data_IF_548432851000
#
_entry.id   IF_548432851000
#
_cell.length_a   1.000
_cell.length_b   1.000
_cell.length_c   1.000
_cell.angle_alpha   90.00
_cell.angle_beta   90.00
_cell.angle_gamma   90.00
#
_symmetry.space_group_name_H-M   'P 1'
#
loop_
_entity.id
_entity.type
_entity.pdbx_description
1 polymer ?
#
# COMPACT_ATOMS: atom_id res chain seq x y z
N UNK A 1 -72.88 5.11 -14.60
CA UNK A 1 -73.80 5.84 -14.64
C UNK A 1 -72.67 7.22 -14.60
N UNK A 2 -73.09 7.97 -16.24
CA UNK A 2 -74.16 9.34 -16.47
C UNK A 2 -72.30 10.03 -16.16
N UNK A 3 -71.57 10.94 -16.69
CA UNK A 3 -71.75 12.21 -17.85
C UNK A 3 -71.87 13.17 -17.19
N UNK A 4 -71.07 13.83 -17.11
CA UNK A 4 -71.20 15.76 -17.79
C UNK A 4 -70.08 16.19 -17.99
N UNK A 5 -69.66 16.41 -19.48
CA UNK A 5 -68.64 17.38 -20.21
C UNK A 5 -69.33 18.45 -20.06
N UNK A 6 -68.43 19.88 -20.22
CA UNK A 6 -68.65 21.04 -20.60
C UNK A 6 -67.50 21.68 -20.45
N UNK A 7 -66.44 22.51 -21.34
CA UNK A 7 -66.28 23.04 -22.39
C UNK A 7 -66.46 24.35 -22.29
N UNK A 8 -65.61 25.43 -22.59
CA UNK A 8 -65.59 27.17 -22.97
C UNK A 8 -64.76 27.41 -22.30
N UNK A 9 -63.77 28.55 -22.67
CA UNK A 9 -63.09 29.36 -23.95
C UNK A 9 -62.24 30.24 -23.82
N UNK A 10 -61.06 30.16 -24.64
CA UNK A 10 -60.45 31.40 -24.59
C UNK A 10 -60.16 32.89 -24.13
N UNK A 11 -58.55 33.04 -23.96
CA UNK A 11 -58.21 34.68 -23.41
C UNK A 11 -56.57 34.39 -23.17
N UNK A 12 -56.60 34.94 -24.67
CA UNK A 12 -55.17 35.56 -25.30
C UNK A 12 -54.71 36.08 -24.49
N UNK A 13 -53.74 36.36 -23.63
CA UNK A 13 -52.76 36.99 -23.08
C UNK A 13 -51.30 36.61 -23.38
N UNK A 14 -50.72 37.96 -24.38
CA UNK A 14 -49.58 37.63 -24.44
C UNK A 14 -48.85 38.13 -23.75
N UNK A 15 -47.58 37.41 -22.90
CA UNK A 15 -46.80 37.62 -21.92
C UNK A 15 -45.37 37.45 -23.00
N UNK A 16 -44.19 38.28 -22.84
CA UNK A 16 -43.37 38.57 -23.18
C UNK A 16 -42.31 37.83 -22.20
N UNK A 17 -41.54 36.19 -22.46
CA UNK A 17 -41.34 35.97 -21.64
C UNK A 17 -39.46 36.39 -22.10
N UNK A 18 -38.71 37.01 -21.41
CA UNK A 18 -37.17 37.39 -21.55
C UNK A 18 -36.59 35.93 -21.43
N UNK A 19 -35.92 35.19 -22.15
CA UNK A 19 -35.45 34.28 -22.09
C UNK A 19 -34.38 34.45 -21.32
N UNK A 20 -33.93 34.60 -19.96
CA UNK A 20 -32.52 34.08 -19.25
C UNK A 20 -31.99 32.55 -19.71
N UNK A 21 -30.89 32.92 -20.78
CA UNK A 21 -30.06 32.06 -21.00
C UNK A 21 -29.37 31.52 -20.41
N UNK A 22 -29.55 31.02 -19.02
CA UNK A 22 -28.50 30.37 -18.44
C UNK A 22 -27.82 29.24 -19.16
N UNK A 23 -26.95 29.44 -19.39
CA UNK A 23 -25.98 28.75 -20.32
C UNK A 23 -25.17 27.94 -19.28
N UNK A 24 -25.42 26.39 -19.49
CA UNK A 24 -24.50 25.65 -18.82
C UNK A 24 -23.48 25.40 -19.94
N UNK A 25 -22.44 26.22 -19.57
CA UNK A 25 -21.48 25.95 -19.77
C UNK A 25 -20.60 24.24 -19.47
N UNK A 26 -20.70 23.49 -20.37
CA UNK A 26 -20.23 22.41 -20.14
C UNK A 26 -18.73 22.82 -20.50
N UNK A 27 -17.80 22.24 -19.32
CA UNK A 27 -16.59 22.56 -19.04
C UNK A 27 -16.17 21.32 -20.10
N UNK A 28 -15.61 21.59 -20.98
CA UNK A 28 -14.99 21.07 -22.03
C UNK A 28 -13.61 20.44 -20.75
N UNK A 29 -13.32 18.60 -20.87
CA UNK A 29 -12.28 18.35 -20.45
C UNK A 29 -10.67 19.04 -20.92
N UNK A 30 -10.18 20.09 -19.89
CA UNK A 30 -8.68 20.85 -20.39
C UNK A 30 -8.16 19.85 -20.68
N UNK A 31 -8.12 20.60 -22.64
CA UNK A 31 -7.05 19.85 -23.11
C UNK A 31 -5.27 19.98 -22.08
N UNK A 32 -4.77 19.05 -21.80
CA UNK A 32 -3.82 18.89 -21.30
C UNK A 32 -2.52 19.51 -22.77
N UNK A 33 -2.01 20.59 -22.13
CA UNK A 33 -1.19 21.16 -22.86
C UNK A 33 0.24 20.24 -22.26
N UNK A 34 0.97 19.87 -23.76
CA UNK A 34 2.45 19.04 -23.76
C UNK A 34 3.05 19.83 -22.62
N UNK A 35 3.22 21.18 -22.66
CA UNK A 35 3.79 21.39 -21.30
C UNK A 35 3.31 20.51 -19.69
N UNK A 36 2.71 20.35 -19.55
CA UNK A 36 2.00 19.26 -18.60
C UNK A 36 2.28 18.04 -18.40
N UNK A 37 2.99 17.47 -19.71
CA UNK A 37 3.71 16.08 -19.92
C UNK A 37 5.44 16.72 -19.69
N UNK A 38 5.64 17.54 -19.62
CA UNK A 38 7.23 17.32 -19.63
C UNK A 38 7.76 16.71 -18.43
N UNK A 39 8.79 16.13 -18.23
CA UNK A 39 9.57 15.37 -16.97
C UNK A 39 9.48 16.42 -16.11
N UNK A 40 8.99 16.20 -14.88
CA UNK A 40 9.43 17.17 -13.87
C UNK A 40 10.13 15.90 -12.63
N UNK A 41 10.94 16.56 -12.15
CA UNK A 41 12.01 15.57 -11.28
C UNK A 41 10.99 15.85 -9.90
N UNK A 42 11.00 14.60 -9.12
CA UNK A 42 10.38 14.76 -7.87
C UNK A 42 10.33 15.69 -6.89
N UNK A 43 11.52 16.20 -6.74
CA UNK A 43 11.63 17.22 -5.86
C UNK A 43 11.10 18.81 -5.91
N UNK A 44 11.04 18.69 -7.38
CA UNK A 44 10.12 20.15 -8.09
C UNK A 44 8.69 19.75 -7.68
N UNK A 45 8.12 18.48 -7.79
CA UNK A 45 6.68 17.88 -7.54
C UNK A 45 6.38 18.21 -6.23
N UNK A 46 7.05 17.95 -5.16
CA UNK A 46 7.55 17.90 -4.14
C UNK A 46 7.04 19.52 -3.09
N UNK A 47 8.13 20.29 -4.12
CA UNK A 47 8.06 21.63 -3.62
C UNK A 47 7.06 22.62 -4.07
N UNK A 48 5.98 21.90 -4.64
CA UNK A 48 4.46 22.40 -5.23
C UNK A 48 3.50 22.75 -3.91
N UNK A 49 2.87 23.69 -3.90
CA UNK A 49 2.07 24.09 -3.29
C UNK A 49 0.29 23.53 -3.42
N UNK A 50 0.88 22.48 -3.27
CA UNK A 50 -0.24 21.69 -3.40
C UNK A 50 -0.94 20.32 -2.71
N UNK A 51 -1.49 19.77 -2.92
CA UNK A 51 -1.90 18.77 -2.12
C UNK A 51 -1.34 17.29 -2.59
N UNK A 52 -1.46 16.59 -1.71
CA UNK A 52 -1.03 15.06 -1.68
C UNK A 52 -1.40 14.35 -2.93
N UNK A 53 -2.49 14.34 -2.97
CA UNK A 53 -2.97 14.33 -4.11
C UNK A 53 -2.80 15.00 -5.91
N UNK A 54 -2.87 15.62 -5.94
CA UNK A 54 -2.82 16.65 -6.74
C UNK A 54 -0.74 16.47 -7.11
N UNK A 55 -0.07 16.22 -6.02
CA UNK A 55 1.00 15.90 -6.27
C UNK A 55 1.50 14.31 -6.80
N UNK A 56 0.56 13.41 -6.62
CA UNK A 56 0.70 12.10 -7.06
C UNK A 56 -0.05 12.15 -8.52
N UNK A 57 -1.19 12.74 -8.49
CA UNK A 57 -1.53 12.79 -9.99
C UNK A 57 -0.47 13.91 -11.12
N UNK A 58 -0.02 14.54 -10.46
CA UNK A 58 1.24 14.78 -11.42
C UNK A 58 2.13 14.24 -11.84
N UNK A 59 3.14 13.39 -10.62
CA UNK A 59 3.22 12.30 -10.80
C UNK A 59 3.22 11.26 -11.89
N UNK A 60 2.43 10.89 -12.16
CA UNK A 60 1.58 10.31 -12.11
C UNK A 60 1.63 10.23 -13.68
N UNK A 61 1.55 11.36 -14.20
CA UNK A 61 1.83 12.34 -15.25
C UNK A 61 3.02 12.53 -16.21
N UNK A 62 4.14 12.98 -15.26
CA UNK A 62 5.71 13.20 -15.54
C UNK A 62 6.54 12.16 -15.51
N UNK A 63 6.06 11.02 -14.10
CA UNK A 63 7.00 9.93 -14.06
C UNK A 63 7.41 9.28 -15.94
N UNK A 64 8.37 8.39 -15.67
CA UNK A 64 8.70 7.65 -16.89
C UNK A 64 7.99 6.44 -16.95
N UNK A 65 8.19 5.41 -17.77
CA UNK A 65 7.50 4.52 -17.43
C UNK A 65 8.41 3.16 -16.55
N UNK A 66 9.47 3.63 -16.78
CA UNK A 66 10.76 2.85 -16.07
C UNK A 66 11.10 3.59 -14.19
N UNK A 67 10.54 5.03 -14.49
CA UNK A 67 10.25 5.34 -13.09
C UNK A 67 8.65 5.04 -11.91
N UNK A 68 7.54 4.45 -13.14
CA UNK A 68 6.62 3.91 -12.84
C UNK A 68 6.71 2.72 -11.93
N UNK A 69 7.44 2.02 -13.22
CA UNK A 69 7.39 0.21 -12.81
C UNK A 69 8.38 0.18 -11.42
N UNK A 70 9.56 0.92 -11.74
CA UNK A 70 10.22 0.91 -10.32
C UNK A 70 9.56 0.98 -9.09
N UNK A 71 8.72 2.14 -9.31
CA UNK A 71 8.18 2.27 -7.83
C UNK A 71 6.79 1.15 -7.27
N UNK A 72 6.70 -0.03 -8.19
CA UNK A 72 6.08 -1.26 -7.80
C UNK A 72 6.88 -2.52 -7.22
N UNK A 73 8.43 -1.49 -6.99
CA UNK A 73 8.99 -3.02 -6.20
C UNK A 73 9.63 -2.19 -4.94
N UNK A 74 9.49 -3.33 -4.12
CA UNK A 74 10.08 -3.14 -2.74
C UNK A 74 11.17 -4.07 -2.49
N UNK A 75 12.43 -3.88 -2.42
CA UNK A 75 13.57 -4.92 -2.73
C UNK A 75 14.02 -5.08 -1.02
N UNK A 76 14.67 -6.28 -0.85
CA UNK A 76 15.79 -6.32 0.06
C UNK A 76 17.12 -6.30 -0.25
N UNK A 77 17.99 -6.15 0.65
CA UNK A 77 19.53 -5.46 1.09
C UNK A 77 20.08 -6.18 1.08
N UNK A 78 21.81 -6.88 0.74
CA UNK A 78 22.55 -8.08 1.64
C UNK A 78 23.32 -7.16 2.32
N UNK A 79 23.57 -7.86 3.50
CA UNK A 79 24.70 -7.33 4.32
C UNK A 79 24.23 -5.77 4.82
N UNK A 80 25.12 -5.46 6.06
CA UNK A 80 25.30 -5.06 6.69
C UNK A 80 25.64 -2.85 6.39
N UNK A 81 26.41 -2.85 5.46
CA UNK A 81 27.10 -2.03 4.68
C UNK A 81 25.94 -1.53 3.06
N UNK A 82 25.89 -0.22 2.92
CA UNK A 82 24.93 0.41 1.82
C UNK A 82 26.44 0.80 1.11
N UNK A 83 26.45 -0.43 0.10
CA UNK A 83 28.07 -0.10 -0.58
C UNK A 83 27.67 0.25 -2.07
N UNK A 84 28.60 0.18 -3.26
CA UNK A 84 28.31 0.79 -4.28
C UNK A 84 27.35 0.27 -5.28
N UNK A 85 27.29 -1.17 -4.81
CA UNK A 85 26.47 -2.17 -5.90
C UNK A 85 25.25 -1.86 -5.18
N UNK A 86 24.98 -1.20 -4.38
CA UNK A 86 23.70 -1.34 -3.51
C UNK A 86 23.03 -0.29 -3.78
N UNK A 87 24.44 1.39 -4.27
CA UNK A 87 23.78 2.22 -4.68
C UNK A 87 23.29 1.91 -6.41
N UNK A 88 24.11 1.21 -6.79
CA UNK A 88 23.28 1.21 -8.35
C UNK A 88 22.19 0.59 -8.38
N UNK A 89 22.14 -0.26 -7.39
CA UNK A 89 20.60 -1.26 -8.03
C UNK A 89 19.77 -0.09 -7.63
N UNK A 90 19.22 0.66 -6.60
CA UNK A 90 18.75 1.94 -6.52
C UNK A 90 18.45 2.87 -7.39
N UNK A 91 19.87 3.17 -8.05
CA UNK A 91 19.53 4.12 -9.02
C UNK A 91 19.15 3.67 -10.42
N UNK A 92 19.35 2.30 -11.00
CA UNK A 92 18.98 1.15 -11.85
C UNK A 92 17.71 1.12 -11.95
N UNK A 93 17.41 0.54 -10.64
CA UNK A 93 15.87 0.20 -11.01
C UNK A 93 14.76 1.65 -10.05
N UNK A 94 15.52 2.12 -9.50
CA UNK A 94 14.62 3.09 -9.00
C UNK A 94 13.41 2.72 -7.88
N UNK A 95 13.23 2.06 -7.17
CA UNK A 95 12.89 1.24 -6.39
C UNK A 95 12.02 2.27 -5.79
N UNK A 96 10.49 1.66 -5.64
CA UNK A 96 9.24 2.16 -4.51
C UNK A 96 9.64 1.76 -3.07
N UNK A 97 10.55 0.87 -2.95
CA UNK A 97 10.49 0.96 -1.48
C UNK A 97 11.72 -0.20 -1.35
N UNK A 98 12.53 -0.28 -0.31
CA UNK A 98 13.82 -1.02 0.23
C UNK A 98 13.01 -1.67 2.29
N UNK A 99 13.53 -2.82 2.42
CA UNK A 99 13.16 -3.58 3.13
C UNK A 99 14.52 -4.18 3.71
N UNK A 100 14.27 -3.96 5.12
CA UNK A 100 15.71 -4.19 5.58
C UNK A 100 15.40 -5.17 6.75
N UNK A 101 16.26 -6.11 7.27
CA UNK A 101 15.33 -7.25 8.34
C UNK A 101 16.91 -7.40 9.02
N UNK A 102 16.71 -8.57 10.22
CA UNK A 102 17.89 -8.85 10.74
C UNK A 102 19.35 -8.92 10.52
N UNK A 103 18.83 -9.72 9.15
CA UNK A 103 20.58 -9.52 8.44
C UNK A 103 21.23 -8.58 8.11
N UNK A 104 20.62 -7.06 8.11
CA UNK A 104 21.13 -5.82 7.87
C UNK A 104 21.53 -4.78 8.92
N UNK A 105 21.08 -5.83 9.82
CA UNK A 105 21.55 -4.81 11.51
C UNK A 105 22.34 -4.80 12.38
N UNK A 106 23.32 -4.41 12.56
CA UNK A 106 24.19 -5.02 13.54
C UNK A 106 24.58 -3.64 15.02
N UNK A 107 24.05 -2.57 14.36
CA UNK A 107 24.14 -1.38 15.75
C UNK A 107 23.47 -0.03 15.25
N UNK A 108 22.42 0.51 16.22
CA UNK A 108 21.94 1.86 15.78
C UNK A 108 22.75 3.08 14.84
N UNK A 109 23.89 3.22 14.99
CA UNK A 109 25.08 3.81 14.35
C UNK A 109 25.08 3.59 13.05
N UNK A 110 25.97 1.75 12.45
CA UNK A 110 25.32 1.27 11.48
C UNK A 110 24.35 1.59 10.53
N UNK A 111 22.35 1.18 11.49
CA UNK A 111 21.57 1.24 10.79
C UNK A 111 21.01 2.87 10.49
N UNK A 112 21.77 3.48 11.27
CA UNK A 112 21.17 4.54 10.68
C UNK A 112 22.13 5.24 9.44
N UNK A 113 23.49 4.69 9.25
CA UNK A 113 24.32 4.94 8.23
C UNK A 113 24.18 4.88 6.96
N UNK A 114 23.33 3.45 6.95
CA UNK A 114 22.87 2.15 5.82
C UNK A 114 21.53 3.03 5.57
N UNK A 115 20.53 3.40 5.97
CA UNK A 115 19.50 4.63 6.04
C UNK A 115 19.51 5.43 5.66
N UNK A 116 20.07 6.61 6.14
CA UNK A 116 21.24 7.64 5.53
C UNK A 116 21.35 7.41 3.78
N UNK A 117 22.30 6.60 3.51
CA UNK A 117 22.86 6.47 2.57
C UNK A 117 22.05 6.61 1.50
N UNK A 118 20.90 5.22 1.60
CA UNK A 118 19.90 4.78 0.71
C UNK A 118 19.40 6.51 0.40
N UNK A 119 18.78 7.24 1.44
CA UNK A 119 18.20 8.55 0.94
C UNK A 119 18.73 9.41 0.29
N UNK A 120 20.31 9.54 1.34
CA UNK A 120 21.45 10.70 0.06
C UNK A 120 21.44 10.25 -1.04
N UNK A 121 21.17 8.61 -1.47
CA UNK A 121 21.73 7.99 -3.33
C UNK A 121 20.48 8.73 -4.33
N UNK A 122 18.83 8.47 -2.99
CA UNK A 122 17.42 8.95 -3.74
C UNK A 122 17.71 10.48 -4.43
N UNK A 123 18.02 11.41 -3.45
CA UNK A 123 17.96 12.59 -3.07
C UNK A 123 19.65 12.95 -4.37
N UNK A 124 20.34 12.56 -4.60
CA UNK A 124 21.30 12.77 -5.25
C UNK A 124 21.09 12.66 -6.75
N UNK A 125 20.45 11.52 -6.80
CA UNK A 125 19.85 10.84 -7.94
C UNK A 125 18.74 11.29 -8.36
N UNK A 126 18.02 12.44 -7.82
CA UNK A 126 16.59 13.22 -8.14
C UNK A 126 15.37 12.15 -7.91
N UNK A 127 15.71 11.02 -7.78
CA UNK A 127 14.34 9.87 -7.46
C UNK A 127 13.59 10.42 -6.52
N UNK A 128 12.78 9.49 -6.60
CA UNK A 128 11.70 9.62 -5.33
C UNK A 128 11.63 8.66 -4.19
N UNK A 129 12.17 8.95 -3.03
CA UNK A 129 12.66 8.64 -1.93
C UNK A 129 11.73 7.05 -1.93
N UNK A 130 12.82 6.08 -1.66
CA UNK A 130 11.68 4.84 -1.12
C UNK A 130 11.49 4.76 -0.32
N UNK A 131 10.07 3.74 -0.04
CA UNK A 131 10.42 3.40 1.98
C UNK A 131 11.33 2.61 1.99
N UNK A 132 11.45 2.89 3.71
CA UNK A 132 12.73 2.25 3.99
C UNK A 132 11.88 1.49 4.80
N UNK A 133 11.36 0.36 5.18
CA UNK A 133 10.80 -0.48 6.10
C UNK A 133 11.18 -1.81 6.66
N UNK A 134 10.82 -2.23 7.47
CA UNK A 134 10.92 -3.17 8.49
C UNK A 134 9.55 -3.33 9.09
N UNK A 135 9.84 -5.29 9.56
CA UNK A 135 8.67 -5.61 10.05
C UNK A 135 9.29 -5.66 11.34
N UNK A 136 8.99 -4.55 12.42
CA UNK A 136 8.75 -3.84 13.72
C UNK A 136 9.12 -5.61 14.39
N UNK A 137 7.48 -6.61 14.36
CA UNK A 137 6.88 -7.22 15.01
C UNK A 137 7.67 -8.34 15.16
N UNK A 138 8.38 -8.79 14.15
CA UNK A 138 9.37 -9.63 13.71
C UNK A 138 10.74 -9.63 14.15
N UNK A 139 11.18 -8.43 14.65
CA UNK A 139 12.71 -8.07 15.40
C UNK A 139 12.82 -8.69 16.38
N UNK A 140 12.23 -9.84 16.87
CA UNK A 140 12.12 -9.50 18.84
C UNK A 140 13.66 -10.31 19.16
N UNK A 141 14.31 -10.56 18.17
CA UNK A 141 16.09 -10.98 18.30
C UNK A 141 16.66 -10.16 18.48
N UNK A 142 16.71 -8.92 18.64
CA UNK A 142 18.00 -7.82 18.62
C UNK A 142 17.46 -6.70 19.76
N UNK A 143 16.90 -6.72 20.95
CA UNK A 143 17.09 -6.18 22.09
C UNK A 143 17.91 -5.38 22.44
N UNK A 144 19.19 -5.26 21.66
CA UNK A 144 20.35 -4.23 21.73
C UNK A 144 20.08 -3.12 20.72
N UNK A 145 19.42 -3.65 19.52
CA UNK A 145 19.22 -2.69 18.69
C UNK A 145 17.92 -1.74 18.99
N UNK A 146 16.79 -2.54 19.19
CA UNK A 146 15.53 -1.66 19.37
C UNK A 146 14.77 -2.50 20.57
N UNK A 147 13.79 -1.10 21.38
CA UNK A 147 12.80 -1.16 22.16
C UNK A 147 12.88 -2.94 22.42
N UNK A 148 12.49 -3.48 24.00
CA UNK A 148 12.17 -5.02 23.92
C UNK A 148 11.09 -5.20 23.12
N UNK A 149 11.05 -6.22 22.58
CA UNK A 149 10.18 -6.83 22.11
C UNK A 149 8.69 -7.51 23.18
N UNK A 150 7.37 -7.22 23.31
CA UNK A 150 6.47 -7.03 24.16
C UNK A 150 5.44 -8.00 23.46
N UNK A 151 5.44 -9.29 24.06
CA UNK A 151 4.40 -9.73 23.99
C UNK A 151 2.92 -9.18 23.26
N UNK A 152 2.56 -9.20 21.86
CA UNK A 152 1.61 -8.30 21.59
C UNK A 152 -0.09 -8.74 22.79
N UNK A 153 0.05 -9.89 23.01
CA UNK A 153 -1.09 -10.27 23.92
C UNK A 153 -0.93 -9.61 25.62
N UNK A 154 0.12 -9.97 25.56
CA UNK A 154 0.27 -9.09 27.23
C UNK A 154 -0.09 -7.70 27.26
N UNK A 155 0.93 -7.27 26.36
CA UNK A 155 0.48 -5.23 25.88
C UNK A 155 -0.92 -5.50 25.77
N UNK A 156 -1.80 -6.04 24.92
CA UNK A 156 -3.57 -6.09 24.65
C UNK A 156 -4.22 -5.74 26.05
N UNK A 157 -3.38 -7.07 27.59
CA UNK A 157 -4.45 -7.48 28.46
C UNK A 157 -3.97 -6.02 29.50
N UNK A 158 -2.76 -4.80 28.70
CA UNK A 158 -2.74 -3.62 29.47
C UNK A 158 -3.33 -2.75 29.44
N UNK A 159 -4.25 -2.70 28.15
CA UNK A 159 -5.22 -1.86 27.53
C UNK A 159 -4.58 -0.64 26.26
N UNK A 160 -5.37 -0.23 26.09
CA UNK A 160 -5.15 0.90 24.76
C UNK A 160 -4.04 2.11 25.32
N UNK A 161 -4.09 2.70 26.12
CA UNK A 161 -2.94 3.58 26.79
C UNK A 161 -1.06 3.11 26.76
N UNK A 162 -1.61 1.70 26.82
CA UNK A 162 -0.29 0.77 27.04
C UNK A 162 0.24 0.76 25.56
N UNK A 163 -0.69 0.31 24.78
CA UNK A 163 -0.37 -0.12 23.18
C UNK A 163 -0.07 1.82 22.64
N UNK A 164 -0.90 2.49 22.91
CA UNK A 164 -0.34 3.84 22.60
C UNK A 164 0.94 4.65 22.96
N UNK A 165 0.97 3.80 23.74
CA UNK A 165 2.56 4.30 24.49
C UNK A 165 3.92 3.46 23.89
N UNK A 166 3.60 2.62 23.57
CA UNK A 166 4.34 1.61 23.55
C UNK A 166 4.54 2.10 21.49
N UNK A 167 3.40 2.17 21.06
CA UNK A 167 3.38 2.73 19.75
C UNK A 167 4.18 4.08 19.29
N UNK A 168 3.71 4.75 20.49
CA UNK A 168 4.43 6.32 19.93
C UNK A 168 6.61 6.02 20.19
N UNK A 169 6.71 5.66 21.27
CA UNK A 169 8.26 5.38 21.48
C UNK A 169 9.06 4.39 20.39
N UNK A 170 7.91 3.14 19.69
CA UNK A 170 8.17 2.55 18.85
C UNK A 170 8.85 3.26 17.64
N UNK A 171 7.65 4.13 17.15
CA UNK A 171 7.90 5.25 15.79
C UNK A 171 8.45 6.17 15.95
N UNK A 172 9.03 6.42 17.21
CA UNK A 172 9.98 7.71 17.49
C UNK A 172 11.56 6.72 17.30
N UNK A 173 11.46 5.59 17.70
CA UNK A 173 13.18 4.84 17.34
C UNK A 173 12.77 4.59 16.10
N UNK A 174 11.96 4.13 15.27
CA UNK A 174 11.64 3.74 14.04
C UNK A 174 12.53 4.73 13.44
N UNK A 175 11.83 6.28 13.35
CA UNK A 175 12.03 7.08 12.63
C UNK A 175 13.63 7.61 12.91
N UNK A 176 13.79 7.69 14.35
CA UNK A 176 15.74 8.16 14.42
C UNK A 176 16.26 7.09 13.88
N UNK A 177 16.19 5.93 13.42
CA UNK A 177 16.90 4.86 12.69
C UNK A 177 16.55 5.40 11.35
N UNK A 178 15.85 6.15 10.81
CA UNK A 178 15.79 6.32 9.24
C UNK A 178 14.87 5.71 8.92
N UNK A 179 13.95 4.81 9.20
CA UNK A 179 12.48 3.42 9.03
C UNK A 179 11.68 4.90 8.46
N UNK A 180 10.57 4.55 7.47
CA UNK A 180 9.49 5.20 7.65
C UNK A 180 8.06 4.49 7.30
N UNK A 181 7.99 2.92 7.29
CA UNK A 181 7.42 2.29 7.21
C UNK A 181 7.73 0.79 8.18
N UNK A 182 6.34 0.50 8.89
CA UNK A 182 6.86 -0.58 9.64
C UNK A 182 5.68 -1.49 8.84
N UNK A 183 5.70 -2.99 8.19
CA UNK A 183 5.33 -3.99 7.76
C UNK A 183 4.26 -4.83 8.64
N UNK A 184 5.02 -5.12 9.52
CA UNK A 184 4.36 -6.16 10.92
C UNK A 184 3.54 -5.87 11.63
N UNK A 185 2.65 -5.08 11.45
CA UNK A 185 1.17 -4.88 12.45
C UNK A 185 0.22 -5.65 12.10
N UNK A 186 0.37 -6.32 13.21
CA UNK A 186 -0.68 -8.15 13.20
C UNK A 186 -2.16 -7.68 13.55
N UNK A 187 -3.10 -7.19 12.94
CA UNK A 187 -4.53 -6.94 13.21
C UNK A 187 -5.35 -8.17 13.07
N UNK A 188 -4.98 -9.41 12.90
CA UNK A 188 -5.58 -10.93 12.39
C UNK A 188 -5.70 -11.16 14.29
N UNK A 189 -7.14 -12.11 14.22
CA UNK A 189 -7.62 -12.54 15.50
C UNK A 189 -6.85 -13.82 16.08
N UNK A 190 -6.37 -14.51 14.77
CA UNK A 190 -5.81 -15.95 15.02
C UNK A 190 -4.63 -15.73 14.89
N UNK A 191 -3.94 -15.61 14.66
CA UNK A 191 -2.28 -15.48 14.26
C UNK A 191 -1.36 -15.59 16.14
N UNK A 192 -0.51 -16.30 16.03
CA UNK A 192 0.42 -16.33 17.13
C UNK A 192 0.79 -15.13 17.60
N UNK A 193 1.40 -13.83 16.68
CA UNK A 193 1.75 -12.44 16.88
C UNK A 193 0.38 -11.66 17.61
N UNK A 194 -1.10 -12.03 17.58
CA UNK A 194 -2.38 -11.50 17.39
C UNK A 194 -2.26 -10.47 18.85
N UNK A 195 -2.71 -9.53 18.67
CA UNK A 195 -3.45 -8.41 20.16
C UNK A 195 -4.14 -9.39 21.10
N UNK A 196 -4.98 -10.02 20.29
CA UNK A 196 -6.30 -10.37 21.01
C UNK A 196 -7.10 -11.20 19.71
N UNK A 197 -7.99 -11.97 20.17
CA UNK A 197 -9.17 -12.89 19.30
C UNK A 197 -10.77 -12.18 19.49
N UNK A 198 -10.15 -10.69 20.09
CA UNK A 198 -11.66 -10.20 20.37
C UNK A 198 -11.81 -8.95 18.87
N UNK A 199 -12.53 -9.58 17.56
CA UNK A 199 -12.25 -8.18 16.59
C UNK A 199 -12.44 -7.14 17.16
N UNK A 200 -13.20 -6.40 17.45
CA UNK A 200 -13.55 -5.22 17.69
C UNK A 200 -12.60 -4.51 18.52
N UNK A 201 -11.84 -5.10 19.34
CA UNK A 201 -10.44 -4.63 20.06
C UNK A 201 -9.39 -4.51 19.08
N UNK A 202 -8.90 -5.45 18.28
CA UNK A 202 -8.12 -5.39 17.45
C UNK A 202 -8.16 -4.60 16.80
N UNK A 203 -9.69 -4.40 16.02
CA UNK A 203 -9.16 -2.96 15.25
C UNK A 203 -8.99 -1.34 16.24
N UNK A 204 -9.77 -1.47 17.18
CA UNK A 204 -9.02 -0.22 18.12
C UNK A 204 -7.99 -0.41 18.00
N UNK A 205 -7.11 -1.58 18.67
CA UNK A 205 -5.49 -1.98 18.91
C UNK A 205 -4.64 -1.05 17.39
N UNK A 206 -5.01 -1.84 16.27
CA UNK A 206 -4.75 -1.38 14.78
C UNK A 206 -4.65 0.28 14.42
N UNK A 207 -6.16 0.79 14.74
CA UNK A 207 -6.24 2.19 14.95
C UNK A 207 -5.52 2.98 15.54
N UNK A 208 -5.15 2.49 17.05
CA UNK A 208 -4.55 3.14 18.04
C UNK A 208 -2.66 3.31 17.43
N UNK A 209 -2.47 1.93 16.86
CA UNK A 209 -1.30 2.36 16.21
C UNK A 209 -0.86 2.71 15.69
N UNK A 210 -2.08 2.81 14.12
CA UNK A 210 -1.67 3.79 13.11
C UNK A 210 -2.03 5.05 13.36
N UNK A 211 -2.54 5.38 14.12
CA UNK A 211 -2.59 6.84 14.64
C UNK A 211 -1.14 7.45 15.15
N UNK A 212 -0.67 6.80 16.07
CA UNK A 212 0.62 6.82 16.79
C UNK A 212 1.81 6.91 15.76
N UNK A 213 2.04 5.64 15.20
CA UNK A 213 2.83 5.61 13.87
C UNK A 213 2.56 7.04 13.08
N UNK A 214 1.53 7.46 12.24
CA UNK A 214 1.13 8.47 11.41
C UNK A 214 1.99 9.96 12.10
N UNK A 215 1.22 9.99 13.24
CA UNK A 215 1.95 11.56 14.13
C UNK A 215 3.22 11.32 14.42
N UNK A 216 4.45 10.23 13.78
CA UNK A 216 5.17 10.40 14.04
C UNK A 216 6.38 10.12 12.53
N UNK A 217 5.42 10.28 11.31
CA UNK A 217 6.22 10.07 10.52
C UNK A 217 6.35 8.58 10.08
N UNK A 218 5.31 7.32 10.19
CA UNK A 218 5.94 6.30 9.71
C UNK A 218 4.58 5.89 9.36
N UNK A 219 4.69 5.05 8.62
CA UNK A 219 3.30 4.15 7.69
C UNK A 219 3.53 3.14 8.29
N UNK A 220 2.22 2.83 8.46
CA UNK A 220 1.64 1.16 9.12
C UNK A 220 1.01 0.76 7.52
N UNK A 221 1.72 -1.10 7.71
CA UNK A 221 1.17 -2.44 6.46
C UNK A 221 0.89 -3.13 8.00
N UNK A 222 -0.66 -3.79 7.73
CA UNK A 222 -1.10 -4.56 8.41
C UNK A 222 -1.14 -5.62 7.92
N UNK A 223 -0.72 -7.06 8.47
CA UNK A 223 -1.18 -8.46 8.24
C UNK A 223 -2.01 -8.57 8.55
N UNK A 224 -2.85 -10.18 8.08
CA UNK A 224 -2.49 -9.97 6.61
C UNK A 224 -3.82 -10.26 6.38
N UNK A 225 -4.21 -9.70 4.97
CA UNK A 225 -6.01 -9.73 4.66
C UNK A 225 -5.99 -11.15 3.48
N UNK A 226 -7.22 -11.60 3.70
CA UNK A 226 -8.51 -11.55 4.70
C UNK A 226 -8.23 -11.88 5.79
N UNK A 227 -7.20 -12.35 6.06
CA UNK A 227 -7.25 -12.96 7.89
C UNK A 227 -7.72 -14.90 8.14
N UNK A 228 -8.35 -14.97 9.45
CA UNK A 228 -8.59 -16.50 9.28
C UNK A 228 -7.71 -17.55 9.54
N UNK A 229 -6.26 -17.03 10.06
CA UNK A 229 -5.64 -18.19 9.78
C UNK A 229 -4.41 -17.99 10.64
N UNK A 230 -3.46 -18.96 10.92
CA UNK A 230 -1.93 -18.21 11.41
C UNK A 230 -1.33 -18.49 10.16
N UNK A 231 -0.59 -17.12 9.61
CA UNK A 231 0.08 -17.09 8.85
C UNK A 231 1.68 -17.43 9.13
N UNK A 232 1.74 -18.09 9.86
CA UNK A 232 2.86 -18.53 9.64
C UNK A 232 3.71 -19.94 9.33
N UNK A 233 2.41 -20.23 8.82
CA UNK A 233 2.19 -21.56 8.26
C UNK A 233 2.70 -21.23 6.05
N UNK A 234 3.27 -21.37 5.66
CA UNK A 234 3.41 -20.96 4.17
C UNK A 234 2.70 -21.84 3.64
N UNK A 235 1.79 -21.29 2.11
CA UNK A 235 0.78 -22.28 1.61
C UNK A 235 -0.29 -22.65 2.15
N UNK A 236 -0.59 -22.15 3.52
CA UNK A 236 -1.85 -22.47 4.68
C UNK A 236 -2.86 -22.46 3.66
N UNK A 237 -4.24 -23.70 3.96
CA UNK A 237 -5.68 -23.48 3.10
C UNK A 237 -6.70 -22.79 4.18
N UNK A 238 -7.50 -21.76 4.05
CA UNK A 238 -8.38 -21.10 5.14
C UNK A 238 -9.55 -21.43 4.27
N UNK A 239 -9.97 -22.54 4.69
CA UNK A 239 -11.00 -22.75 4.76
C UNK A 239 -12.93 -22.43 4.86
N UNK A 240 -12.53 -21.36 5.05
CA UNK A 240 -13.67 -20.58 5.87
C UNK A 240 -14.71 -19.52 4.43
N UNK A 241 -15.49 -19.74 4.98
CA UNK A 241 -16.75 -18.91 4.00
C UNK A 241 -16.03 -17.38 3.56
N UNK A 242 -15.97 -16.84 2.67
CA UNK A 242 -16.32 -15.07 3.23
C UNK A 242 -17.64 -14.44 3.75
N UNK A 243 -18.38 -15.12 4.50
CA UNK A 243 -18.94 -14.73 5.07
C UNK A 243 -18.68 -14.56 7.30
N UNK A 244 -18.00 -16.09 7.04
CA UNK A 244 -17.44 -15.81 7.75
C UNK A 244 -16.16 -15.33 8.55
N UNK A 245 -15.43 -15.03 7.48
CA UNK A 245 -14.38 -14.13 7.50
C UNK A 245 -14.72 -12.62 7.68
N UNK A 246 -15.77 -12.08 6.61
CA UNK A 246 -16.52 -10.75 7.38
C UNK A 246 -16.70 -10.79 8.81
N UNK A 247 -17.06 -12.16 9.54
CA UNK A 247 -17.88 -11.79 10.79
C UNK A 247 -16.74 -11.84 11.56
N UNK A 248 -15.28 -12.07 11.31
CA UNK A 248 -13.98 -12.15 12.07
C UNK A 248 -13.06 -10.85 11.33
N UNK A 249 -11.97 -11.87 11.12
CA UNK A 249 -10.77 -10.78 10.90
C UNK A 249 -10.83 -9.47 9.54
N UNK A 250 -12.23 -10.42 8.67
CA UNK A 250 -12.44 -9.49 7.12
C UNK A 250 -13.47 -8.12 8.11
N UNK A 251 -13.75 -8.36 9.19
CA UNK A 251 -14.81 -7.20 10.13
C UNK A 251 -13.70 -6.11 10.77
N UNK A 252 -12.37 -6.89 10.66
CA UNK A 252 -11.36 -6.05 11.67
C UNK A 252 -10.35 -4.97 10.75
N UNK A 253 -10.47 -5.62 9.40
CA UNK A 253 -10.04 -4.66 8.16
C UNK A 253 -10.61 -3.40 7.21
N UNK A 254 -12.68 -3.78 7.91
CA UNK A 254 -13.29 -3.19 7.35
C UNK A 254 -13.16 -1.76 8.55
N UNK A 255 -13.53 -2.07 9.41
CA UNK A 255 -13.36 -1.40 10.36
C UNK A 255 -11.86 -0.11 10.51
N UNK A 256 -10.86 -0.64 10.12
CA UNK A 256 -9.76 -0.46 9.78
C UNK A 256 -9.67 0.76 8.43
N UNK A 257 -10.73 0.58 7.42
CA UNK A 257 -10.37 1.35 5.97
C UNK A 257 -11.35 2.55 6.39
N UNK A 258 -12.21 2.33 7.21
CA UNK A 258 -13.08 3.39 7.74
C UNK A 258 -12.43 4.76 8.50
N UNK A 259 -11.61 4.03 9.59
CA UNK A 259 -11.31 4.79 10.68
C UNK A 259 -9.44 5.31 10.86
N UNK A 260 -8.70 4.77 9.34
CA UNK A 260 -7.44 5.21 9.57
C UNK A 260 -7.53 5.70 7.94
N UNK A 261 -6.74 7.04 7.69
CA UNK A 261 -5.99 7.19 6.63
C UNK A 261 -5.63 6.52 5.67
N UNK A 262 -6.47 5.98 4.45
CA UNK A 262 -5.64 5.46 3.38
C UNK A 262 -4.15 5.82 2.85
N UNK A 263 -3.83 7.23 3.16
CA UNK A 263 -2.54 7.52 2.71
C UNK A 263 -1.44 7.19 3.90
N UNK A 264 -1.91 7.03 5.02
CA UNK A 264 -1.02 6.82 6.02
C UNK A 264 -0.66 4.77 6.10
N UNK A 265 -1.61 4.02 5.25
CA UNK A 265 -1.65 2.37 5.44
C UNK A 265 -1.52 1.86 4.58
N UNK A 266 -1.02 0.78 4.26
CA UNK A 266 -1.45 -0.54 3.21
C UNK A 266 -1.68 -1.61 3.74
N UNK A 267 -2.00 -2.55 3.37
CA UNK A 267 -2.51 -3.68 3.18
C UNK A 267 -1.64 -4.42 3.16
N UNK A 268 -1.05 -5.58 3.77
CA UNK A 268 -0.89 -7.04 2.84
C UNK A 268 -1.12 -7.78 2.45
N UNK A 269 -0.79 -8.68 1.60
CA UNK A 269 -1.09 -10.08 0.88
C UNK A 269 0.13 -10.98 0.87
N UNK A 270 -0.44 -12.37 1.37
CA UNK A 270 0.53 -13.64 1.20
C UNK A 270 0.08 -14.38 0.22
N UNK A 271 0.74 -15.39 0.23
CA UNK A 271 0.79 -17.18 -0.36
C UNK A 271 -0.35 -18.01 0.15
N UNK A 272 -1.15 -17.43 1.07
CA UNK A 272 -2.77 -18.34 1.46
C UNK A 272 -3.13 -18.40 0.89
N UNK A 273 -4.26 -19.71 0.83
CA UNK A 273 -5.42 -19.97 -0.28
C UNK A 273 -6.66 -19.42 0.72
N UNK A 274 -7.44 -19.05 0.16
CA UNK A 274 -9.21 -19.02 0.87
C UNK A 274 -10.32 -19.76 -0.21
N UNK A 275 -10.15 -20.88 0.01
CA UNK A 275 -10.81 -21.87 -0.77
C UNK A 275 -11.83 -21.68 -1.33
N UNK A 276 -12.57 -21.13 -0.48
CA UNK A 276 -14.38 -20.85 -0.58
C UNK A 276 -14.49 -19.99 -1.81
N UNK A 277 -13.34 -18.78 -2.12
CA UNK A 277 -13.49 -17.73 -2.77
C UNK A 277 -13.01 -18.24 -3.89
N UNK A 278 -11.27 -18.63 -3.87
CA UNK A 278 -10.54 -18.86 -4.61
C UNK A 278 -9.86 -20.17 -4.40
N UNK A 279 -10.20 -21.51 -5.27
CA UNK A 279 -9.72 -22.96 -4.80
C UNK A 279 -8.37 -22.96 -5.53
N UNK A 280 -7.94 -22.03 -6.32
CA UNK A 280 -6.71 -22.28 -7.26
C UNK A 280 -5.83 -21.36 -6.95
N UNK A 281 -6.12 -19.85 -6.58
CA UNK A 281 -5.16 -19.32 -6.43
C UNK A 281 -4.54 -18.87 -5.10
N UNK A 282 -3.28 -18.31 -5.05
CA UNK A 282 -3.11 -17.88 -3.02
C UNK A 282 -3.86 -16.56 -3.50
N UNK A 283 -3.95 -16.21 -2.20
CA UNK A 283 -4.56 -14.39 -1.88
C UNK A 283 -3.72 -13.44 -2.64
N UNK A 284 -2.53 -13.41 -2.61
CA UNK A 284 -1.94 -12.55 -3.23
C UNK A 284 -1.86 -12.56 -5.22
N UNK A 285 -2.60 -13.54 -5.55
CA UNK A 285 -2.66 -13.83 -7.10
C UNK A 285 -4.13 -13.79 -7.19
N UNK A 286 -5.38 -13.38 -6.72
CA UNK A 286 -6.49 -13.50 -6.24
C UNK A 286 -7.02 -12.34 -6.69
N UNK A 287 -7.73 -12.01 -7.83
CA UNK A 287 -8.23 -11.03 -8.05
C UNK A 287 -9.97 -11.14 -7.30
N UNK A 288 -10.80 -12.01 -7.56
CA UNK A 288 -11.46 -12.15 -6.11
C UNK A 288 -11.45 -11.60 -5.05
N UNK A 289 -10.18 -11.66 -4.70
CA UNK A 289 -9.92 -11.28 -2.92
C UNK A 289 -9.26 -10.00 -3.33
N UNK A 290 -8.65 -9.53 -4.28
CA UNK A 290 -8.02 -8.18 -4.03
C UNK A 290 -9.13 -7.16 -4.82
N UNK A 291 -8.91 -7.61 -5.94
CA UNK A 291 -10.11 -6.26 -6.55
C UNK A 291 -11.30 -6.13 -6.22
N UNK A 292 -11.87 -7.55 -6.28
CA UNK A 292 -13.59 -7.59 -6.31
C UNK A 292 -13.88 -7.53 -4.67
N UNK A 293 -13.34 -8.11 -4.06
CA UNK A 293 -13.78 -7.84 -2.20
C UNK A 293 -12.94 -7.02 -1.78
N UNK A 294 -11.70 -7.15 -1.53
CA UNK A 294 -11.04 -5.26 -0.43
C UNK A 294 -11.53 -4.38 -1.14
N UNK A 295 -10.75 -4.35 -3.03
CA UNK A 295 -11.39 -2.65 -3.12
C UNK A 295 -12.66 -2.47 -3.32
N UNK A 296 -13.66 -2.72 -4.39
CA UNK A 296 -14.74 -2.88 -4.42
C UNK A 296 -15.74 -3.03 -3.66
N UNK A 297 -15.67 -4.22 -2.92
CA UNK A 297 -17.19 -4.22 -2.24
C UNK A 297 -16.29 -3.71 -0.73
N UNK A 298 -15.51 -3.86 -0.14
CA UNK A 298 -14.77 -2.79 1.08
C UNK A 298 -14.45 -1.74 0.98
N UNK A 299 -14.04 -1.02 -0.43
CA UNK A 299 -13.64 0.44 -0.88
C UNK A 299 -12.24 0.62 -0.62
N UNK A 300 -11.39 -0.13 -0.19
CA UNK A 300 -10.02 0.34 -0.36
C UNK A 300 -8.98 0.74 -1.21
N UNK A 301 -8.86 2.32 -1.29
CA UNK A 301 -8.41 2.80 -2.10
C UNK A 301 -6.70 3.00 -1.80
N UNK A 302 -5.75 2.64 -0.83
CA UNK A 302 -4.64 2.46 -0.20
C UNK A 302 -3.76 1.87 -0.81
N UNK A 303 -2.63 1.56 -0.31
CA UNK A 303 -1.56 0.39 -1.42
C UNK A 303 -1.88 -0.66 -0.73
N UNK A 304 -2.00 -1.69 -1.52
CA UNK A 304 -2.04 -2.86 -1.36
C UNK A 304 -0.40 -3.68 -1.75
N UNK A 305 0.22 -4.77 -0.76
CA UNK A 305 1.74 -4.80 -1.29
C UNK A 305 1.58 -6.57 -0.53
N UNK A 306 2.25 -7.24 -1.58
CA UNK A 306 2.92 -8.65 -1.03
C UNK A 306 3.47 -9.07 -0.05
N UNK A 307 3.65 -9.89 0.33
CA UNK A 307 4.31 -10.43 1.16
C UNK A 307 5.64 -11.10 0.15
N UNK A 308 6.80 -11.34 0.89
CA UNK A 308 7.81 -12.02 0.24
C UNK A 308 7.27 -12.83 -1.15
N UNK A 309 7.39 -12.66 -2.53
CA UNK A 309 7.11 -13.17 -3.89
C UNK A 309 8.10 -14.43 -4.07
N UNK A 310 9.29 -14.24 -3.70
CA UNK A 310 9.94 -16.07 -3.87
C UNK A 310 9.29 -16.83 -3.35
N UNK A 311 8.83 -16.40 -1.90
CA UNK A 311 8.23 -17.64 -1.16
C UNK A 311 7.16 -17.65 -2.07
N UNK A 312 5.78 -16.62 -2.26
CA UNK A 312 4.65 -17.31 -2.77
C UNK A 312 5.01 -17.86 -4.32
N UNK A 313 6.05 -17.75 -5.14
CA UNK A 313 6.33 -17.89 -6.27
C UNK A 313 6.46 -19.08 -6.44
N UNK A 314 7.44 -19.97 -5.00
CA UNK A 314 7.85 -21.41 -4.90
C UNK A 314 6.94 -21.97 -4.38
N UNK A 315 5.67 -21.57 -3.67
CA UNK A 315 4.40 -21.98 -2.99
C UNK A 315 3.61 -22.53 -4.37
N UNK A 316 3.48 -21.66 -5.59
CA UNK A 316 2.61 -21.48 -6.26
C UNK A 316 2.78 -22.68 -7.65
N UNK A 317 4.24 -22.71 -7.52
CA UNK A 317 5.12 -23.85 -8.77
C UNK A 317 4.81 -23.06 -9.66
N UNK A 318 5.44 -21.54 -9.86
CA UNK A 318 5.50 -20.73 -10.86
C UNK A 318 6.27 -20.48 -10.68
N UNK A 319 7.35 -19.22 -12.22
CA UNK A 319 8.29 -18.02 -12.17
C UNK A 319 8.07 -17.20 -10.91
N UNK A 320 9.11 -16.49 -10.25
CA UNK A 320 8.85 -15.48 -9.50
C UNK A 320 8.57 -14.26 -10.59
N UNK A 321 8.99 -13.91 -12.02
CA UNK A 321 8.67 -13.46 -13.25
C UNK A 321 6.87 -13.62 -12.98
N UNK A 322 6.42 -14.46 -13.37
CA UNK A 322 5.06 -14.77 -14.11
C UNK A 322 4.28 -14.34 -12.54
N UNK A 323 4.60 -14.97 -11.22
CA UNK A 323 4.06 -14.37 -9.71
C UNK A 323 4.13 -13.13 -9.95
N UNK A 324 5.36 -11.92 -10.22
CA UNK A 324 4.71 -10.72 -10.15
C UNK A 324 3.85 -9.80 -11.12
N UNK A 325 4.19 -10.67 -12.40
CA UNK A 325 2.90 -9.58 -13.58
C UNK A 325 1.55 -10.24 -13.08
N UNK A 326 1.16 -11.50 -12.25
CA UNK A 326 0.27 -11.83 -11.83
C UNK A 326 -0.41 -11.18 -10.96
N UNK A 327 0.45 -11.05 -9.79
CA UNK A 327 -0.13 -10.19 -8.54
C UNK A 327 -0.50 -8.76 -8.68
N UNK A 328 0.19 -8.10 -10.01
CA UNK A 328 -0.04 -6.63 -9.70
C UNK A 328 -1.62 -6.82 -10.67
N UNK A 329 -1.43 -7.53 -11.98
CA UNK A 329 -2.89 -7.96 -12.81
C UNK A 329 -4.20 -7.84 -11.28
N UNK A 330 -4.08 -8.82 -10.14
CA UNK A 330 -4.68 -8.97 -9.36
C UNK A 330 -5.41 -7.88 -7.92
N UNK A 331 -4.92 -7.16 -8.39
CA UNK A 331 -4.99 -5.53 -7.78
C UNK A 331 -3.44 -5.02 -6.58
N UNK A 332 -2.90 -5.72 -6.53
CA UNK A 332 -1.60 -5.55 -5.94
C UNK A 332 -0.80 -4.27 -6.65
N UNK A 333 -0.41 -3.50 -5.54
CA UNK A 333 0.44 -2.05 -6.35
C UNK A 333 1.63 -2.31 -6.05
N UNK A 334 2.47 -2.92 -4.62
CA UNK A 334 3.77 -3.29 -4.78
C UNK A 334 4.27 -4.94 -4.44
N UNK A 335 5.18 -5.40 -4.97
CA UNK A 335 5.31 -6.72 -4.46
C UNK A 335 6.87 -6.72 -3.84
N UNK A 336 7.40 -7.26 -3.10
CA UNK A 336 8.58 -7.68 -2.03
C UNK A 336 9.20 -8.76 -2.98
N UNK A 337 10.65 -8.40 -3.24
CA UNK A 337 11.44 -9.25 -2.90
C UNK A 337 12.77 -8.99 -1.87
N UNK A 338 12.67 -10.31 -1.21
CA UNK A 338 13.77 -10.14 0.19
C UNK A 338 14.73 -10.41 -0.10
N UNK A 339 15.44 -11.59 -1.03
CA UNK A 339 16.79 -12.23 -1.08
C UNK A 339 17.82 -12.21 -2.19
N UNK A 340 17.27 -11.79 -3.06
CA UNK A 340 18.10 -12.55 -4.21
C UNK A 340 18.16 -11.35 -5.29
N UNK A 341 19.34 -10.59 -5.43
CA UNK A 341 19.50 -9.46 -6.23
C UNK A 341 19.28 -9.52 -7.93
N UNK A 342 19.73 -10.66 -8.42
CA UNK A 342 19.42 -11.19 -9.31
C UNK A 342 17.71 -11.73 -9.60
N UNK A 343 17.09 -11.91 -9.11
CA UNK A 343 15.49 -11.36 -9.16
C UNK A 343 15.12 -9.72 -9.41
N UNK A 344 15.45 -9.20 -8.77
CA UNK A 344 15.52 -7.50 -8.60
C UNK A 344 15.11 -6.93 -10.72
N UNK A 345 16.23 -7.87 -11.14
CA UNK A 345 16.22 -7.67 -12.79
C UNK A 345 15.53 -8.32 -13.20
N UNK A 346 15.10 -9.78 -13.34
CA UNK A 346 14.22 -10.76 -13.56
C UNK A 346 12.88 -10.14 -13.43
N UNK A 347 12.88 -9.83 -12.27
CA UNK A 347 10.93 -9.08 -11.71
C UNK A 347 10.99 -7.67 -12.83
N UNK A 348 11.98 -6.79 -12.29
CA UNK A 348 11.77 -5.54 -13.38
C UNK A 348 11.52 -5.83 -14.93
N UNK A 349 12.28 -6.63 -15.25
CA UNK A 349 12.12 -6.68 -16.85
C UNK A 349 11.22 -7.52 -17.51
N UNK A 350 10.40 -8.09 -16.26
CA UNK A 350 8.94 -8.50 -16.59
C UNK A 350 8.01 -7.89 -16.61
N UNK A 351 7.95 -7.13 -15.33
CA UNK A 351 6.75 -6.13 -15.26
C UNK A 351 6.81 -5.36 -16.52
N UNK A 352 8.30 -4.30 -17.21
CA UNK A 352 8.51 -3.98 -18.13
C UNK A 352 8.30 -4.46 -19.54
N UNK A 353 8.27 -5.62 -19.61
CA UNK A 353 7.41 -6.38 -21.29
C UNK A 353 6.25 -6.28 -20.71
N UNK A 354 5.75 -6.86 -19.86
CA UNK A 354 4.19 -6.69 -19.07
C UNK A 354 3.34 -5.36 -19.96
N UNK A 355 3.95 -4.30 -19.15
CA UNK A 355 3.32 -3.46 -19.88
C UNK A 355 3.62 -2.98 -20.88
N UNK A 356 4.49 -3.36 -21.84
CA UNK A 356 4.73 -2.86 -23.22
C UNK A 356 3.85 -3.54 -24.04
N UNK A 357 3.76 -4.95 -23.61
CA UNK A 357 2.90 -6.07 -24.29
C UNK A 357 1.41 -5.37 -23.81
N UNK A 358 1.07 -4.61 -23.38
CA UNK A 358 0.17 -4.63 -22.30
C UNK A 358 -0.83 -5.85 -21.56
N UNK A 359 0.12 -6.79 -20.96
CA UNK A 359 -0.65 -7.76 -20.04
C UNK A 359 -0.74 -6.67 -18.72
N UNK A 360 0.03 -5.89 -18.60
CA UNK A 360 -0.42 -4.84 -17.41
C UNK A 360 -0.65 -3.78 -18.52
N UNK A 361 -1.87 -2.91 -18.19
CA UNK A 361 -2.48 -1.78 -18.95
C UNK A 361 -1.71 -0.69 -18.27
N UNK A 362 -1.42 0.42 -19.09
CA UNK A 362 -1.14 1.79 -18.08
C UNK A 362 -2.02 2.26 -17.58
N UNK A 363 -3.53 2.34 -17.79
CA UNK A 363 -4.11 2.46 -16.80
C UNK A 363 -4.06 1.70 -15.16
N UNK A 364 -3.66 0.29 -15.09
CA UNK A 364 -3.21 -0.10 -14.34
C UNK A 364 -2.48 0.11 -13.91
N UNK A 365 -1.05 0.44 -13.89
CA UNK A 365 0.33 0.85 -13.94
C UNK A 365 0.12 1.78 -13.11
N UNK A 366 -0.64 2.87 -13.97
CA UNK A 366 -1.11 4.40 -13.54
C UNK A 366 -1.85 4.62 -12.66
N UNK A 367 -2.50 3.97 -11.86
CA UNK A 367 -3.53 3.11 -10.52
C UNK A 367 -2.57 2.83 -9.53
N UNK A 368 -1.53 2.23 -9.63
CA UNK A 368 -0.68 1.84 -8.76
C UNK A 368 0.37 2.85 -8.10
N UNK A 369 0.62 3.32 -9.24
CA UNK A 369 1.57 4.70 -9.08
C UNK A 369 1.17 5.62 -8.21
N UNK A 370 -0.20 6.26 -8.50
CA UNK A 370 -1.03 6.94 -8.03
C UNK A 370 -1.15 7.10 -6.47
N UNK A 371 -1.66 5.51 -5.91
CA UNK A 371 -1.88 5.44 -4.61
C UNK A 371 -0.66 5.44 -3.58
N UNK A 372 1.00 4.95 -4.40
CA UNK A 372 1.77 5.04 -3.80
C UNK A 372 2.49 6.34 -3.59
N UNK A 373 2.52 7.23 -4.50
CA UNK A 373 2.75 8.56 -4.43
C UNK A 373 1.41 9.22 -3.52
N UNK A 374 0.69 9.12 -3.50
CA UNK A 374 -0.34 9.42 -2.96
C UNK A 374 0.30 9.62 -0.90
N UNK A 375 0.63 8.39 -0.80
CA UNK A 375 1.00 7.54 0.17
C UNK A 375 2.36 8.22 0.38
N UNK A 376 2.95 8.29 -0.29
CA UNK A 376 4.43 9.24 -0.35
C UNK A 376 4.15 10.77 -0.09
N UNK A 377 3.40 11.34 -0.44
CA UNK A 377 3.77 13.04 -0.40
C UNK A 377 2.83 12.91 1.04
N UNK A 378 1.59 12.39 1.04
CA UNK A 378 0.92 12.64 2.66
C UNK A 378 2.10 12.75 4.07
N UNK A 379 3.20 12.54 3.89
CA UNK A 379 4.05 12.75 4.86
C UNK A 379 5.13 13.73 4.47
N UNK A 380 5.33 14.38 3.39
CA UNK A 380 5.72 15.26 3.04
C UNK A 380 5.71 16.28 3.90
N UNK A 381 6.06 16.97 4.74
CA UNK A 381 6.02 18.11 5.36
C UNK A 381 7.71 18.63 5.61
#
# INVERSE_FOLDING_TARGET
MKQFVKRMACGVLAIAMIGILVGCSREEPSVTTDSDRAPVGYKAIAAMNASAAEKADRSVRTMSQEDKIGQLMCIGLEGTTFDESQKELVRKYRVGGIVLDNDNMESKEQVRAFTKGIRDTANTSSLMPPFIAMNRERMQYRPSLMLPWTDPKLLSKQGLDAVSSLATRTAIEMRDLGFNLNLGVMVNTHSFYSYTSDVDRAARIGETITKRYAANHVFTGYEYFPGGGDYTVPGMKIDASKASLMDDDGRVFAQLIGATGEEHTMIMVNAVKVTSIDANQPVSLSKPIITDWLRNEMGFEGVVMTDDIEVGAAIAGISIEDYAVRTINAGSDMVILCKHAKHIKAVHDALTQAVADGTISEARLDESVRRIMLMKFSNDR
#
